data_IF_632216744390
#
_entry.id   IF_632216744390
#
_cell.length_a   1.000
_cell.length_b   1.000
_cell.length_c   1.000
_cell.angle_alpha   90.00
_cell.angle_beta   90.00
_cell.angle_gamma   90.00
#
_symmetry.space_group_name_H-M   'P 1'
#
loop_
_entity.id
_entity.type
_entity.pdbx_description
1 polymer ?
#
# COMPACT_ATOMS: atom_id res chain seq x y z
N UNK A 1 2.53 3.36 14.35
CA UNK A 1 0.92 2.83 13.88
C UNK A 1 0.79 2.47 12.83
N UNK A 2 -0.06 1.30 12.50
CA UNK A 2 -0.04 0.29 11.04
C UNK A 2 -0.75 1.50 9.92
N UNK A 3 0.19 1.20 9.02
CA UNK A 3 -0.65 2.02 7.90
C UNK A 3 -1.95 1.38 8.05
N UNK A 4 -2.54 0.61 7.55
CA UNK A 4 -3.67 0.07 7.48
C UNK A 4 -5.20 1.52 8.35
N UNK A 5 -4.60 1.65 9.30
CA UNK A 5 -5.36 2.93 10.40
C UNK A 5 -4.65 4.00 9.79
N UNK A 6 -4.06 4.26 8.90
CA UNK A 6 -4.11 5.73 8.05
C UNK A 6 -4.58 5.80 6.80
N UNK A 7 -5.32 5.12 6.48
CA UNK A 7 -6.09 4.84 4.92
C UNK A 7 -7.14 5.47 5.14
N UNK A 8 -7.58 6.76 4.43
CA UNK A 8 -8.98 7.28 4.27
C UNK A 8 -9.92 6.01 3.55
N UNK A 9 -11.17 6.21 3.97
CA UNK A 9 -12.17 5.73 3.11
C UNK A 9 -11.96 5.64 1.47
N UNK A 10 -12.43 4.84 0.99
CA UNK A 10 -12.72 5.04 -0.44
C UNK A 10 -13.40 6.06 -1.23
N UNK A 11 -12.53 6.95 -2.01
CA UNK A 11 -13.00 8.12 -2.33
C UNK A 11 -13.88 7.95 -3.35
N UNK A 12 -14.30 6.75 -3.87
CA UNK A 12 -15.67 6.32 -4.88
C UNK A 12 -16.91 6.22 -4.12
N UNK A 13 -16.93 5.23 -3.26
CA UNK A 13 -18.04 4.73 -3.05
C UNK A 13 -17.95 4.49 -0.69
N UNK A 14 -17.29 5.55 -0.10
CA UNK A 14 -16.73 6.09 1.13
C UNK A 14 -16.55 4.70 2.25
N UNK A 15 -16.85 3.62 1.33
CA UNK A 15 -15.93 1.82 1.99
C UNK A 15 -14.83 2.36 2.24
N UNK A 16 -14.38 1.15 3.35
CA UNK A 16 -12.91 0.97 3.97
C UNK A 16 -12.19 0.36 2.85
N UNK A 17 -11.01 1.35 2.61
CA UNK A 17 -9.95 1.12 1.68
C UNK A 17 -8.60 -0.22 2.31
N UNK A 18 -8.44 -1.36 1.83
CA UNK A 18 -7.22 -1.89 2.56
C UNK A 18 -6.28 -2.04 1.48
N UNK A 19 -4.66 -2.41 2.01
CA UNK A 19 -3.82 -3.08 1.30
C UNK A 19 -3.88 -4.42 0.55
N UNK A 20 -3.69 -4.80 -0.24
CA UNK A 20 -3.65 -5.75 -1.14
C UNK A 20 -2.09 -6.22 -1.71
N UNK A 21 -1.70 -7.64 -1.03
CA UNK A 21 -0.58 -7.99 -1.89
C UNK A 21 -0.91 -8.61 -2.89
N UNK A 22 -0.40 -8.31 -4.24
CA UNK A 22 -0.46 -8.64 -5.50
C UNK A 22 0.69 -9.93 -5.70
N UNK A 23 1.99 -9.25 -5.62
CA UNK A 23 3.09 -10.51 -5.67
C UNK A 23 3.86 -10.31 -4.72
N UNK A 24 4.59 -11.67 -4.25
CA UNK A 24 5.98 -11.76 -3.21
C UNK A 24 6.82 -12.38 -4.61
N UNK A 25 8.13 -11.99 -3.62
CA UNK A 25 9.33 -12.59 -4.76
C UNK A 25 10.52 -12.96 -3.68
N UNK A 26 11.77 -13.33 -4.06
CA UNK A 26 13.05 -13.72 -3.32
C UNK A 26 13.82 -13.26 -4.38
N UNK A 27 14.98 -12.79 -3.90
CA UNK A 27 16.17 -11.99 -4.86
C UNK A 27 17.57 -12.63 -3.66
N UNK A 28 17.99 -13.85 -4.24
CA UNK A 28 19.17 -13.88 -2.88
C UNK A 28 18.46 -14.16 -1.81
N UNK A 29 18.99 -13.10 -1.19
CA UNK A 29 18.42 -13.26 0.30
C UNK A 29 17.56 -11.82 0.81
N UNK A 30 16.74 -11.01 -0.05
CA UNK A 30 15.74 -10.53 -0.15
C UNK A 30 14.37 -10.84 -0.41
N UNK A 31 13.49 -10.65 0.19
CA UNK A 31 12.26 -10.75 0.03
C UNK A 31 11.63 -9.61 -0.54
N UNK A 32 10.71 -9.63 -1.49
CA UNK A 32 10.50 -8.64 -2.24
C UNK A 32 8.94 -8.52 -2.27
N UNK A 33 8.07 -7.93 -1.63
CA UNK A 33 6.27 -7.66 -1.84
C UNK A 33 5.73 -6.41 -2.64
N UNK A 34 4.97 -6.97 -3.91
CA UNK A 34 4.61 -5.53 -4.49
C UNK A 34 2.98 -5.77 -4.59
N UNK A 35 2.56 -4.68 -4.06
CA UNK A 35 1.46 -5.06 -2.68
C UNK A 35 0.60 -2.93 -4.00
N UNK A 36 -0.58 -3.24 -3.64
CA UNK A 36 -1.64 -1.63 -4.22
C UNK A 36 -3.01 -1.46 -3.12
N UNK A 37 -3.53 -0.46 -2.94
CA UNK A 37 -4.62 -0.19 -1.92
C UNK A 37 -5.68 -0.39 -2.68
N UNK A 38 -6.52 -0.95 -2.15
CA UNK A 38 -8.24 -1.40 -3.10
C UNK A 38 -9.10 -1.42 -2.15
N UNK A 39 -10.31 -0.78 -2.52
CA UNK A 39 -11.89 -0.96 -2.03
C UNK A 39 -12.58 -2.38 -2.72
N UNK A 40 -12.46 -3.58 -1.54
CA UNK A 40 -13.17 -5.06 -1.95
C UNK A 40 -14.83 -4.09 -2.53
N UNK A 41 -15.26 -3.16 -1.94
CA UNK A 41 -17.00 -3.14 -2.42
C UNK A 41 -17.38 -2.59 -3.86
N UNK A 42 -16.33 -1.51 -4.27
CA UNK A 42 -16.45 -1.14 -5.81
C UNK A 42 -15.21 -1.47 -6.69
N UNK A 43 -14.03 -2.34 -6.36
CA UNK A 43 -12.92 -3.32 -6.87
C UNK A 43 -11.87 -1.64 -7.62
N UNK A 44 -12.22 -0.51 -6.61
CA UNK A 44 -11.39 -0.15 -7.17
C UNK A 44 -9.67 0.22 -6.47
N UNK A 45 -8.91 0.19 -7.19
CA UNK A 45 -7.49 0.06 -6.89
C UNK A 45 -6.87 1.14 -6.88
N UNK A 46 -5.57 1.58 -6.23
CA UNK A 46 -4.69 2.42 -6.44
C UNK A 46 -4.17 2.21 -7.91
N UNK A 47 -3.57 3.65 -8.38
CA UNK A 47 -3.27 3.28 -9.59
C UNK A 47 -1.65 2.69 -9.97
N UNK A 48 -0.85 2.83 -9.11
CA UNK A 48 0.21 2.02 -8.65
C UNK A 48 0.04 0.78 -8.25
N UNK A 49 1.16 -0.05 -8.32
CA UNK A 49 2.14 -1.19 -7.69
C UNK A 49 3.55 -0.57 -6.88
N UNK A 50 3.04 -0.79 -5.70
CA UNK A 50 3.86 -0.63 -4.55
C UNK A 50 5.03 -1.51 -4.31
N UNK A 51 5.91 -1.77 -3.55
CA UNK A 51 7.01 -2.25 -3.36
C UNK A 51 7.52 -2.06 -1.53
N UNK A 52 7.12 -3.27 -1.08
CA UNK A 52 8.42 -3.52 -0.01
C UNK A 52 9.42 -4.65 -0.04
N UNK A 53 10.68 -4.23 0.26
CA UNK A 53 12.35 -5.14 0.16
C UNK A 53 12.45 -5.29 1.00
N UNK A 54 12.68 -6.40 2.10
CA UNK A 54 13.68 -6.70 3.61
C UNK A 54 14.72 -7.86 3.24
N UNK A 55 15.30 -7.34 3.68
CA UNK A 55 16.86 -8.70 3.31
C UNK A 55 16.94 -8.95 5.28
N UNK A 56 17.67 -10.48 5.36
CA UNK A 56 18.45 -10.51 6.84
C UNK A 56 19.41 -10.82 6.92
N UNK A 57 20.07 -9.39 7.66
CA UNK A 57 21.35 -9.19 8.25
C UNK A 57 21.78 -9.79 9.20
N UNK A 58 22.97 -9.94 9.70
CA UNK A 58 23.47 -9.55 11.39
C UNK A 58 22.33 -10.25 12.26
N UNK A 59 21.33 -10.97 11.64
CA UNK A 59 20.57 -11.44 12.86
C UNK A 59 19.28 -10.74 12.76
N UNK A 60 18.77 -9.74 12.10
CA UNK A 60 18.18 -8.54 12.11
C UNK A 60 17.21 -8.61 10.33
N UNK A 61 15.94 -8.47 10.63
CA UNK A 61 15.42 -7.33 9.27
C UNK A 61 15.73 -6.75 9.03
N UNK A 62 16.61 -5.78 7.80
CA UNK A 62 16.72 -4.58 7.41
C UNK A 62 16.08 -4.59 5.95
N UNK A 63 14.96 -3.12 6.16
CA UNK A 63 14.03 -2.57 5.42
C UNK A 63 15.27 -2.15 4.36
N UNK A 64 14.82 -2.70 2.83
CA UNK A 64 16.11 -1.91 2.01
C UNK A 64 14.86 -0.71 1.09
N UNK A 65 13.34 -1.22 0.86
CA UNK A 65 12.63 -0.28 0.19
C UNK A 65 11.42 -0.58 0.69
N UNK A 66 11.33 0.65 1.70
CA UNK A 66 8.85 0.67 1.67
C UNK A 66 8.10 2.13 1.27
N UNK A 67 7.90 1.72 0.38
CA UNK A 67 6.90 2.89 -0.37
C UNK A 67 5.44 2.44 -0.18
N UNK A 68 5.21 2.01 1.48
CA UNK A 68 3.37 2.12 2.52
C UNK A 68 3.15 3.61 2.32
N UNK A 69 4.48 3.89 3.03
CA UNK A 69 3.85 5.89 3.01
C UNK A 69 3.28 6.58 1.44
N UNK A 70 4.13 7.01 0.63
CA UNK A 70 3.48 6.86 -1.03
C UNK A 70 2.43 6.25 -1.65
N UNK A 71 2.19 5.36 -0.76
CA UNK A 71 0.81 4.45 -1.14
C UNK A 71 -0.35 4.90 -0.57
N UNK A 72 -0.37 5.46 0.77
CA UNK A 72 -1.11 5.83 1.83
C UNK A 72 -1.09 7.33 1.12
N UNK A 73 -0.46 7.85 0.78
CA UNK A 73 -0.52 9.35 0.61
C UNK A 73 -1.29 9.47 -0.89
N UNK A 74 -0.86 8.91 -1.98
CA UNK A 74 -1.57 9.06 -3.52
C UNK A 74 -2.76 8.62 -3.10
N UNK A 75 -3.29 7.35 -2.11
CA UNK A 75 -4.75 6.74 -1.78
C UNK A 75 -5.59 8.05 -1.42
N UNK A 76 -4.77 8.66 -0.18
CA UNK A 76 -5.74 9.56 0.67
C UNK A 76 -5.47 10.89 -0.20
N UNK A 77 -5.21 11.40 -1.17
CA UNK A 77 -5.17 12.34 -1.95
C UNK A 77 -6.24 12.72 -2.88
N UNK A 78 -6.76 11.37 -3.62
CA UNK A 78 -7.42 10.75 -4.52
C UNK A 78 -9.67 11.42 -3.62
N UNK A 79 -8.97 10.77 -2.59
CA UNK A 79 -10.26 11.24 -1.35
C UNK A 79 -10.70 12.87 -0.86
N UNK A 80 -9.56 13.37 -1.52
CA UNK A 80 -9.31 14.92 -1.23
C UNK A 80 -10.04 15.35 -2.70
N UNK A 81 -9.58 15.27 -3.39
CA UNK A 81 -9.74 15.94 -4.99
C UNK A 81 -11.45 15.70 -5.40
N UNK A 82 -12.09 14.85 -4.87
CA UNK A 82 -13.62 14.06 -4.77
C UNK A 82 -14.26 14.80 -4.47
N UNK A 83 -13.77 15.99 -3.68
CA UNK A 83 -15.08 17.07 -3.04
C UNK A 83 -15.06 18.10 -3.53
N UNK A 84 -15.86 18.20 -4.52
CA UNK A 84 -16.08 19.44 -5.58
C UNK A 84 -17.08 19.75 -3.92
N UNK A 85 -16.69 21.38 -3.86
CA UNK A 85 -18.59 22.04 -2.84
C UNK A 85 -19.66 21.49 -3.82
#
# INVERSE_FOLDING_TARGET
MKYSERLKPCPFCGKKAEFRTNTTGTNGENFKYRFNIRCRNCGMNSSHIYGVEITFRNGDFVIIEDESDKAVEEWNRRAEDGKTD
#
